data_IF_350619586243
#
_entry.id   IF_350619586243
#
_cell.length_a   1.000
_cell.length_b   1.000
_cell.length_c   1.000
_cell.angle_alpha   90.00
_cell.angle_beta   90.00
_cell.angle_gamma   90.00
#
_symmetry.space_group_name_H-M   'P 1'
#
loop_
_entity.id
_entity.type
_entity.pdbx_description
1 polymer ?
#
# COMPACT_ATOMS: atom_id res chain seq x y z
N UNK A 1 16.48 -15.14 20.47
CA UNK A 1 15.50 -15.07 20.03
C UNK A 1 15.16 -14.25 18.85
N UNK A 2 14.97 -14.53 17.35
CA UNK A 2 15.25 -13.47 16.47
C UNK A 2 13.70 -12.86 16.60
N UNK A 3 13.14 -11.51 16.89
CA UNK A 3 12.17 -11.04 16.55
C UNK A 3 11.72 -11.22 15.07
N UNK A 4 10.96 -12.39 14.65
CA UNK A 4 10.29 -12.83 13.25
C UNK A 4 9.17 -11.56 13.98
N UNK A 5 9.45 -10.27 13.60
CA UNK A 5 7.95 -9.57 13.65
C UNK A 5 6.85 -10.16 12.14
N UNK A 6 6.33 -10.87 12.69
CA UNK A 6 4.97 -11.53 11.82
C UNK A 6 4.39 -10.62 10.45
N UNK A 7 5.24 -11.08 9.51
CA UNK A 7 4.94 -10.43 7.95
C UNK A 7 3.14 -9.74 7.94
N UNK A 8 2.23 -11.24 8.54
CA UNK A 8 1.27 -10.36 7.71
C UNK A 8 0.74 -9.13 8.94
N UNK A 9 1.56 -8.65 10.30
CA UNK A 9 1.26 -7.52 11.10
C UNK A 9 1.65 -6.72 9.88
N UNK A 10 3.11 -7.04 9.35
CA UNK A 10 3.70 -5.79 8.44
C UNK A 10 2.55 -5.07 7.80
N UNK A 11 2.49 -6.18 7.05
CA UNK A 11 0.92 -5.99 5.71
C UNK A 11 -0.35 -5.10 6.08
N UNK A 12 -0.64 -5.74 7.57
CA UNK A 12 -1.75 -5.15 8.56
C UNK A 12 -1.39 -3.55 8.83
N UNK A 13 0.20 -3.63 9.22
CA UNK A 13 0.74 -1.66 9.66
C UNK A 13 0.10 -0.62 8.22
N UNK A 14 0.90 -1.56 7.21
CA UNK A 14 0.97 -0.43 5.89
C UNK A 14 -0.31 -0.62 5.51
N UNK A 15 -1.55 -1.39 5.80
CA UNK A 15 -2.83 -1.33 5.05
C UNK A 15 -3.69 -0.09 6.16
N UNK A 16 -3.52 -0.25 7.47
CA UNK A 16 -4.16 0.64 8.55
C UNK A 16 -3.88 2.26 8.32
N UNK A 17 -1.81 2.06 7.87
CA UNK A 17 -1.43 3.76 7.40
C UNK A 17 -2.16 4.00 6.27
N UNK A 18 -2.36 3.54 5.17
CA UNK A 18 -2.99 3.62 3.59
C UNK A 18 -4.52 4.18 4.38
N UNK A 19 -5.35 3.02 4.80
CA UNK A 19 -6.84 3.69 5.48
C UNK A 19 -6.45 4.82 6.29
N UNK A 20 -5.91 5.15 7.05
CA UNK A 20 -5.94 6.23 8.11
C UNK A 20 -5.37 7.52 7.08
N UNK A 21 -4.65 7.21 6.30
CA UNK A 21 -4.35 8.01 4.81
C UNK A 21 -5.61 8.86 3.44
N UNK A 22 -6.63 7.62 3.59
CA UNK A 22 -8.01 7.54 2.76
C UNK A 22 -8.91 8.13 3.77
N UNK A 23 -8.77 8.76 5.28
CA UNK A 23 -9.66 9.38 6.04
C UNK A 23 -9.23 10.74 5.87
N UNK A 24 -7.80 11.22 5.64
CA UNK A 24 -7.32 12.19 5.48
C UNK A 24 -7.84 12.87 3.92
N UNK A 25 -7.30 12.04 2.62
CA UNK A 25 -7.80 12.39 1.69
C UNK A 25 -8.92 12.67 1.59
N UNK A 26 -9.94 11.77 1.67
CA UNK A 26 -11.50 12.38 2.19
C UNK A 26 -12.00 13.50 2.78
N UNK A 27 -11.02 14.08 4.06
CA UNK A 27 -11.52 15.01 4.68
C UNK A 27 -11.02 16.16 3.73
N UNK A 28 -9.56 16.44 2.99
CA UNK A 28 -9.44 17.09 1.99
C UNK A 28 -10.05 17.36 0.81
N UNK A 29 -10.88 16.50 0.29
CA UNK A 29 -11.88 16.51 -0.69
C UNK A 29 -12.84 16.95 -0.84
N UNK A 30 -13.44 17.26 1.02
CA UNK A 30 -15.16 17.82 1.24
C UNK A 30 -14.91 18.98 1.79
N UNK A 31 -13.31 19.16 2.70
CA UNK A 31 -13.02 20.32 3.11
C UNK A 31 -12.14 21.76 1.99
N UNK A 32 -12.64 22.46 1.50
CA UNK A 32 -12.11 23.43 0.44
C UNK A 32 -11.02 24.70 1.00
N UNK A 33 -10.64 24.07 2.59
CA UNK A 33 -9.35 25.15 2.88
C UNK A 33 -8.04 23.79 3.38
N UNK A 34 -6.65 24.55 2.59
CA UNK A 34 -5.87 24.25 3.09
C UNK A 34 -5.41 24.34 4.20
N UNK A 35 -5.17 23.10 4.71
CA UNK A 35 -4.64 22.78 6.20
C UNK A 35 -3.08 22.26 6.12
N UNK A 36 -2.24 23.04 6.27
CA UNK A 36 -0.56 22.39 5.86
C UNK A 36 -0.56 21.39 6.72
N UNK A 37 -1.09 20.90 7.89
CA UNK A 37 -0.68 19.25 8.58
C UNK A 37 -1.13 18.45 7.75
N UNK A 38 -2.46 18.52 7.05
CA UNK A 38 -3.10 17.28 6.58
C UNK A 38 -2.29 17.20 5.18
N UNK A 39 -1.41 18.37 4.48
CA UNK A 39 -0.87 18.01 3.27
C UNK A 39 0.50 17.35 3.27
N UNK A 40 0.91 18.06 4.61
CA UNK A 40 2.90 17.60 5.19
C UNK A 40 2.05 15.95 5.43
N UNK A 41 1.47 15.22 5.79
CA UNK A 41 0.72 14.19 6.29
C UNK A 41 0.90 13.05 5.52
N UNK A 42 0.06 13.87 4.33
CA UNK A 42 -0.13 12.96 2.82
C UNK A 42 1.39 12.90 2.29
N UNK A 43 2.50 14.12 2.10
CA UNK A 43 3.66 13.85 1.76
C UNK A 43 4.34 12.34 2.00
N UNK A 44 4.25 12.33 3.82
CA UNK A 44 5.22 11.52 4.17
C UNK A 44 4.64 10.06 4.47
N UNK A 45 3.66 9.86 3.78
CA UNK A 45 2.54 8.61 3.50
C UNK A 45 3.14 8.42 2.24
N UNK A 46 3.28 9.04 1.03
CA UNK A 46 3.34 8.69 -0.14
C UNK A 46 5.28 8.46 -0.43
N UNK A 47 5.98 8.91 0.76
CA UNK A 47 7.47 8.82 0.74
C UNK A 47 7.29 7.09 1.63
N UNK A 48 6.44 6.54 2.65
CA UNK A 48 6.61 5.76 3.11
C UNK A 48 6.18 4.83 2.01
N UNK A 49 4.91 4.70 1.21
CA UNK A 49 4.60 3.92 0.49
C UNK A 49 5.25 3.62 -0.50
N UNK A 50 6.64 4.50 -1.16
CA UNK A 50 7.65 4.51 -2.34
C UNK A 50 8.74 3.55 -1.51
N UNK A 51 9.06 3.23 -0.01
CA UNK A 51 9.72 2.09 0.51
C UNK A 51 8.71 0.90 0.36
N UNK A 52 7.39 0.85 0.17
CA UNK A 52 6.45 -0.52 0.23
C UNK A 52 6.86 -0.65 -1.11
N UNK A 53 6.76 0.24 -2.13
CA UNK A 53 7.20 -0.63 -3.66
C UNK A 53 8.32 -1.08 -3.54
N UNK A 54 9.67 -0.88 -2.78
CA UNK A 54 10.78 -1.52 -3.14
C UNK A 54 10.90 -2.83 -2.05
N UNK A 55 9.88 -3.35 -1.14
CA UNK A 55 9.63 -4.46 -0.20
C UNK A 55 8.96 -5.21 -1.05
N UNK A 56 7.85 -5.38 -1.40
CA UNK A 56 6.91 -5.80 -2.02
C UNK A 56 7.80 -6.50 -3.12
N UNK A 57 8.24 -6.50 -4.23
CA UNK A 57 8.90 -7.83 -5.22
C UNK A 57 9.95 -8.50 -3.95
N UNK A 58 10.75 -8.15 -3.15
CA UNK A 58 11.63 -8.86 -2.02
C UNK A 58 11.25 -9.35 -1.19
N UNK A 59 9.25 -9.39 -0.63
CA UNK A 59 8.61 -10.01 0.21
C UNK A 59 8.38 -11.38 -0.63
N UNK A 60 7.59 -10.90 -1.93
CA UNK A 60 7.12 -11.77 -2.98
C UNK A 60 7.92 -13.16 -4.03
N UNK A 61 9.08 -12.37 -3.46
CA UNK A 61 10.59 -13.60 -4.70
C UNK A 61 10.64 -14.37 -3.52
N UNK A 62 11.09 -14.16 -2.55
CA UNK A 62 11.84 -15.08 -1.02
C UNK A 62 10.81 -16.32 -0.83
N UNK A 63 9.34 -16.21 -1.30
CA UNK A 63 8.05 -16.75 -0.42
C UNK A 63 8.07 -18.08 -1.93
N UNK A 64 8.87 -18.02 -3.22
CA UNK A 64 8.79 -18.78 -4.21
C UNK A 64 7.29 -18.92 -4.49
N UNK A 65 6.36 -17.64 -4.79
CA UNK A 65 4.79 -17.81 -5.47
C UNK A 65 4.91 -17.88 -6.83
N UNK A 66 4.78 -18.89 -7.56
CA UNK A 66 5.26 -19.35 -8.14
C UNK A 66 4.04 -18.06 -9.70
N UNK A 67 2.97 -17.71 -8.38
CA UNK A 67 2.20 -17.07 -9.54
C UNK A 67 1.83 -15.52 -8.41
N UNK A 68 2.72 -15.08 -8.35
CA UNK A 68 2.27 -13.40 -8.12
C UNK A 68 2.31 -12.66 -9.65
N UNK A 69 1.12 -12.42 -9.54
CA UNK A 69 1.03 -11.25 -11.48
C UNK A 69 2.26 -10.12 -10.93
N UNK A 70 3.06 -10.80 -11.94
CA UNK A 70 4.09 -9.64 -12.16
C UNK A 70 3.24 -8.19 -12.30
N UNK A 71 1.80 -8.42 -13.13
CA UNK A 71 1.18 -7.21 -13.64
C UNK A 71 1.02 -6.52 -12.44
N UNK A 72 0.44 -6.75 -10.90
CA UNK A 72 -0.15 -6.70 -10.38
C UNK A 72 0.92 -5.46 -9.09
N UNK A 73 2.02 -6.41 -9.46
CA UNK A 73 3.14 -5.43 -8.71
C UNK A 73 3.49 -4.06 -9.64
N UNK A 74 3.24 -4.61 -10.87
CA UNK A 74 3.96 -3.40 -12.09
C UNK A 74 2.87 -2.31 -11.76
N UNK A 75 1.60 -3.11 -11.43
CA UNK A 75 0.44 -1.67 -11.64
C UNK A 75 0.59 -1.30 -10.23
N UNK A 76 1.22 -1.30 -9.29
CA UNK A 76 1.38 -1.08 -7.83
C UNK A 76 2.72 0.36 -7.86
N UNK A 77 3.63 -0.20 -8.27
CA UNK A 77 4.21 1.05 -9.25
C UNK A 77 4.12 2.04 -9.34
N UNK A 78 3.32 1.53 -10.89
CA UNK A 78 2.80 3.07 -12.06
C UNK A 78 1.65 3.73 -11.03
N UNK A 79 0.54 3.10 -10.73
CA UNK A 79 -0.39 3.96 -9.83
C UNK A 79 0.07 4.51 -8.39
N UNK A 80 1.43 4.18 -7.82
CA UNK A 80 2.06 4.98 -7.02
C UNK A 80 2.78 5.98 -7.68
N UNK A 81 3.78 5.74 -8.84
CA UNK A 81 4.13 6.52 -9.58
C UNK A 81 3.13 7.74 -10.01
N UNK A 82 2.15 7.51 -10.55
CA UNK A 82 0.86 8.52 -11.27
C UNK A 82 0.38 9.62 -10.02
N UNK A 83 0.31 8.64 -8.65
CA UNK A 83 -0.12 9.14 -7.56
C UNK A 83 0.60 10.06 -7.39
N UNK A 84 1.81 9.89 -7.27
CA UNK A 84 3.45 11.32 -6.72
C UNK A 84 2.85 12.37 -7.42
N UNK A 85 2.98 11.79 -8.49
CA UNK A 85 2.65 13.35 -9.73
C UNK A 85 1.85 13.85 -9.58
N UNK A 86 0.26 13.48 -9.68
CA UNK A 86 -0.77 14.20 -9.41
C UNK A 86 -0.77 15.17 -8.16
N UNK A 87 -0.21 14.28 -6.93
CA UNK A 87 -0.35 15.32 -6.11
C UNK A 87 1.07 16.20 -5.52
N UNK A 88 2.35 16.40 -6.65
CA UNK A 88 2.61 17.66 -7.20
C UNK A 88 1.78 18.69 -7.80
N UNK A 89 1.46 17.95 -8.61
CA UNK A 89 0.37 18.97 -9.30
C UNK A 89 -1.12 19.49 -8.64
N UNK A 90 -1.10 18.99 -7.40
CA UNK A 90 -2.51 19.07 -6.38
C UNK A 90 -3.27 20.05 -6.57
N UNK A 91 -2.11 21.60 -6.66
CA UNK A 91 -2.83 22.78 -6.49
C UNK A 91 -3.77 22.85 -7.76
N UNK A 92 -2.76 22.54 -8.80
CA UNK A 92 -3.94 22.78 -10.17
C UNK A 92 -4.55 21.76 -11.08
N UNK A 93 -4.47 20.65 -10.48
CA UNK A 93 -6.29 19.99 -10.60
C UNK A 93 -6.06 19.06 -9.43
N UNK A 94 -7.34 19.41 -8.16
CA UNK A 94 -7.14 18.03 -7.40
C UNK A 94 -7.97 17.13 -7.60
N UNK A 95 -9.09 17.09 -8.72
CA UNK A 95 -9.80 15.97 -9.08
C UNK A 95 -8.79 14.68 -9.68
N UNK A 96 -7.95 15.12 -10.09
CA UNK A 96 -6.86 14.15 -10.70
C UNK A 96 -6.14 12.72 -9.77
N UNK A 97 -5.81 13.92 -8.53
CA UNK A 97 -5.38 13.48 -7.67
C UNK A 97 -6.17 12.33 -6.76
N UNK A 98 -7.35 12.92 -6.37
CA UNK A 98 -8.48 12.05 -5.96
C UNK A 98 -8.56 10.79 -7.01
N UNK A 99 -8.47 10.75 -7.87
CA UNK A 99 -8.60 9.67 -8.55
C UNK A 99 -7.80 8.63 -8.80
N UNK A 100 -6.56 9.18 -8.94
CA UNK A 100 -5.49 8.61 -8.72
C UNK A 100 -5.23 7.86 -7.51
N UNK A 101 -5.47 8.41 -6.88
CA UNK A 101 -5.80 8.04 -5.11
C UNK A 101 -6.48 6.70 -4.88
N UNK A 102 -7.98 6.87 -5.56
CA UNK A 102 -8.93 5.95 -5.43
C UNK A 102 -8.43 4.60 -6.80
N UNK A 103 -7.44 4.71 -7.47
CA UNK A 103 -7.03 3.75 -8.28
C UNK A 103 -6.13 3.11 -7.65
N UNK A 104 -5.05 3.54 -6.66
CA UNK A 104 -3.90 3.24 -5.87
C UNK A 104 -4.77 2.21 -4.77
N UNK A 105 -5.25 2.50 -3.94
CA UNK A 105 -6.30 1.93 -2.89
C UNK A 105 -6.43 0.84 -3.69
N UNK A 106 -7.16 0.78 -4.58
CA UNK A 106 -8.11 -0.60 -5.87
C UNK A 106 -7.28 -1.84 -5.83
N UNK A 107 -5.81 -1.04 -6.33
CA UNK A 107 -4.35 -2.21 -6.44
C UNK A 107 -3.97 -2.63 -5.14
N UNK A 108 -4.07 -1.53 -4.15
CA UNK A 108 -3.42 -1.63 -2.84
C UNK A 108 -4.33 -3.08 -2.42
N UNK A 109 -5.70 -2.91 -2.48
CA UNK A 109 -6.52 -3.77 -1.76
C UNK A 109 -6.35 -5.60 -2.47
N UNK A 110 -6.14 -5.45 -3.59
CA UNK A 110 -5.41 -6.86 -4.62
C UNK A 110 -4.32 -7.74 -3.54
N UNK A 111 -3.32 -6.66 -3.70
CA UNK A 111 -2.05 -7.08 -3.17
C UNK A 111 -2.62 -7.37 -1.79
N UNK A 112 -3.36 -6.58 -0.72
CA UNK A 112 -3.51 -6.51 0.50
C UNK A 112 -4.23 -8.25 0.56
N UNK A 113 -5.18 -8.30 -0.14
CA UNK A 113 -6.08 -9.39 0.11
C UNK A 113 -5.47 -11.11 -0.43
N UNK A 114 -4.49 -10.52 -1.33
CA UNK A 114 -4.05 -11.98 -1.59
C UNK A 114 -2.69 -12.21 -0.38
N UNK A 115 -2.16 -11.06 0.17
CA UNK A 115 -1.16 -11.43 1.25
C UNK A 115 -2.15 -12.18 2.44
N UNK A 116 -3.26 -11.43 2.68
CA UNK A 116 -4.13 -12.23 3.69
C UNK A 116 -4.48 -13.78 3.53
N UNK A 117 -4.65 -14.28 2.33
CA UNK A 117 -5.41 -15.29 1.64
C UNK A 117 -3.95 -16.72 2.23
N UNK A 118 -2.97 -15.98 2.11
CA UNK A 118 -2.14 -17.46 2.28
C UNK A 118 -1.59 -17.44 3.33
N UNK A 119 -2.11 -19.25 3.32
CA UNK A 119 -1.50 -20.09 4.83
C UNK A 119 -0.50 -19.24 5.39
N UNK A 120 -0.54 -19.42 6.63
CA UNK A 120 0.98 -18.63 7.70
C UNK A 120 2.05 -20.13 7.75
N UNK A 121 3.30 -19.49 7.23
CA UNK A 121 4.36 -19.91 6.98
C UNK A 121 4.47 -21.58 8.46
N UNK A 122 3.70 -21.08 9.43
CA UNK A 122 3.31 -22.53 10.45
C UNK A 122 2.70 -23.43 10.27
N UNK A 123 1.14 -22.68 9.31
CA UNK A 123 0.37 -24.01 9.31
C UNK A 123 1.04 -25.24 8.22
N UNK A 124 2.36 -24.89 7.97
CA UNK A 124 2.72 -25.84 7.06
C UNK A 124 3.62 -26.96 7.31
N UNK A 125 4.37 -26.76 8.66
CA UNK A 125 4.94 -27.58 9.61
C UNK A 125 3.93 -28.64 10.34
N UNK A 126 2.60 -28.29 10.42
CA UNK A 126 1.46 -28.86 11.13
C UNK A 126 0.92 -29.66 10.10
N UNK A 127 1.06 -29.89 8.43
CA UNK A 127 0.61 -30.59 7.14
C UNK A 127 1.77 -32.01 7.87
N UNK A 128 2.99 -31.67 7.91
CA UNK A 128 4.45 -33.08 7.84
C UNK A 128 4.59 -33.58 8.80
N UNK A 129 3.57 -32.91 10.29
CA UNK A 129 3.73 -33.95 11.52
C UNK A 129 2.50 -34.83 11.85
N UNK A 130 1.39 -35.03 10.88
CA UNK A 130 0.64 -36.35 11.11
C UNK A 130 0.79 -37.16 9.93
#
# INVERSE_FOLDING_TARGET
MKYVIDEKKQFDLINNVIQKTDDIVQCIKRQCQNDTSLYLSITLVLMFLHQVSAFLPMYFKVKKHKNIDFDLLLSFEQTLTNLTEEWKNFDQNKENFFTAWDEFLSVWQKIYDLVQKQPDAFDFYKFYLN
#
